data_IF_442691015113
#
_entry.id   IF_442691015113
#
_cell.length_a   1.000
_cell.length_b   1.000
_cell.length_c   1.000
_cell.angle_alpha   90.00
_cell.angle_beta   90.00
_cell.angle_gamma   90.00
#
_symmetry.space_group_name_H-M   'P 1'
#
loop_
_entity.id
_entity.type
_entity.pdbx_description
1 polymer ?
#
# COMPACT_ATOMS: atom_id res chain seq x y z
N UNK A 1 15.08 3.74 4.23
CA UNK A 1 14.07 2.94 4.99
C UNK A 1 13.95 1.81 3.43
N UNK A 2 13.42 0.55 4.03
CA UNK A 2 13.12 -0.25 2.68
C UNK A 2 11.82 -0.09 2.05
N UNK A 3 11.59 -0.02 0.79
CA UNK A 3 10.27 -0.38 -0.14
C UNK A 3 9.36 -0.57 0.88
N UNK A 4 9.05 -2.11 1.07
CA UNK A 4 8.34 -3.02 1.85
C UNK A 4 7.68 -2.02 2.92
N UNK A 5 8.87 -1.30 3.99
CA UNK A 5 7.92 -0.97 5.08
C UNK A 5 7.52 0.43 4.56
N UNK A 6 8.08 1.26 3.42
CA UNK A 6 7.42 2.43 2.84
C UNK A 6 5.78 1.86 2.32
N UNK A 7 5.86 0.86 1.70
CA UNK A 7 4.68 0.83 0.82
C UNK A 7 3.50 0.34 2.30
N UNK A 8 3.86 -0.58 3.11
CA UNK A 8 2.74 -0.96 4.52
C UNK A 8 2.17 0.49 5.11
N UNK A 9 3.52 1.65 5.42
CA UNK A 9 3.00 2.33 6.46
C UNK A 9 2.31 3.67 5.13
N UNK A 10 2.54 3.39 3.83
CA UNK A 10 1.80 4.48 3.01
C UNK A 10 -0.05 4.01 3.29
N UNK A 11 -0.20 2.19 2.86
CA UNK A 11 -1.64 1.66 2.84
C UNK A 11 -2.27 2.03 4.68
N UNK A 12 -1.56 1.79 5.73
CA UNK A 12 -2.30 2.21 6.71
C UNK A 12 -2.43 3.94 7.12
N UNK A 13 -1.58 5.32 6.09
CA UNK A 13 -1.47 6.28 6.59
C UNK A 13 -3.31 6.74 5.77
N UNK A 14 -3.61 5.81 4.41
CA UNK A 14 -4.38 6.03 3.58
C UNK A 14 -5.81 5.17 4.05
N UNK A 15 -5.54 4.24 4.93
CA UNK A 15 -6.83 3.78 5.58
C UNK A 15 -7.11 5.01 6.87
N UNK A 16 -5.93 5.48 7.49
CA UNK A 16 -6.42 6.63 8.24
C UNK A 16 -6.84 8.08 7.74
N UNK A 17 -6.73 8.43 6.99
CA UNK A 17 -7.34 9.82 5.99
C UNK A 17 -8.53 9.39 5.78
N UNK A 18 -8.77 8.25 5.02
CA UNK A 18 -10.24 7.94 4.70
C UNK A 18 -11.12 7.22 5.72
N UNK A 19 -10.78 7.44 7.02
CA UNK A 19 -11.40 6.51 8.03
C UNK A 19 -12.04 5.35 8.06
N UNK A 20 -11.12 4.83 6.80
CA UNK A 20 -11.62 3.12 7.42
C UNK A 20 -10.83 2.11 7.33
N UNK A 21 -11.31 0.93 8.05
CA UNK A 21 -10.96 -0.02 8.38
C UNK A 21 -10.03 -0.90 7.28
N UNK A 22 -9.19 -2.08 7.48
CA UNK A 22 -8.40 -2.50 6.79
C UNK A 22 -8.93 -3.86 5.89
N UNK A 23 -10.33 -4.11 6.58
CA UNK A 23 -11.68 -5.11 5.83
C UNK A 23 -12.12 -4.01 4.70
N UNK A 24 -12.90 -2.86 4.92
CA UNK A 24 -13.33 -1.97 4.10
C UNK A 24 -12.14 -1.82 3.12
N UNK A 25 -11.21 -1.34 3.08
CA UNK A 25 -10.30 -1.35 2.17
C UNK A 25 -10.22 -2.52 0.97
N UNK A 26 -9.88 -3.98 1.40
CA UNK A 26 -9.97 -4.61 0.75
C UNK A 26 -11.25 -4.93 0.11
N UNK A 27 -12.48 -4.44 0.61
CA UNK A 27 -13.92 -4.65 -0.35
C UNK A 27 -13.37 -3.68 -1.44
N UNK A 28 -13.31 -2.38 -1.18
CA UNK A 28 -13.14 -1.43 -2.35
C UNK A 28 -12.53 -1.39 -2.96
N UNK A 29 -10.89 -2.12 -3.15
CA UNK A 29 -10.09 -2.89 -3.68
C UNK A 29 -10.15 -3.69 -4.30
N UNK A 30 -11.45 -4.48 -4.51
CA UNK A 30 -11.93 -5.92 -4.76
C UNK A 30 -10.46 -7.25 -5.10
N UNK A 31 -10.00 -6.73 -3.54
CA UNK A 31 -9.03 -7.76 -2.64
C UNK A 31 -9.55 -8.75 -1.28
N UNK A 32 -8.93 -9.76 -1.74
CA UNK A 32 -9.35 -10.82 -0.35
C UNK A 32 -8.56 -9.90 0.75
N UNK A 33 -9.31 -10.02 1.95
CA UNK A 33 -8.77 -9.56 3.23
C UNK A 33 -7.11 -9.91 3.98
N UNK A 34 -6.94 -11.02 3.79
CA UNK A 34 -6.01 -11.67 3.53
C UNK A 34 -4.94 -11.21 2.92
N UNK A 35 -5.30 -10.80 1.34
CA UNK A 35 -4.44 -10.21 0.50
C UNK A 35 -3.29 -8.39 0.97
N UNK A 36 -4.51 -7.78 1.57
CA UNK A 36 -3.57 -6.63 2.21
C UNK A 36 -2.99 -6.98 3.22
N UNK A 37 -3.76 -7.73 4.34
CA UNK A 37 -2.93 -8.47 5.77
C UNK A 37 -1.48 -9.08 5.82
N UNK A 38 -1.98 -10.05 4.88
CA UNK A 38 -0.78 -10.39 4.03
C UNK A 38 0.80 -9.47 3.72
N UNK A 39 0.69 -8.58 3.50
CA UNK A 39 1.13 -7.10 3.21
C UNK A 39 1.84 -6.58 4.19
N UNK A 40 0.69 -6.29 4.62
CA UNK A 40 0.90 -5.45 6.46
C UNK A 40 1.43 -6.14 7.56
N UNK A 41 1.37 -7.42 7.28
CA UNK A 41 2.19 -8.61 8.21
C UNK A 41 3.72 -9.43 7.96
N UNK A 42 3.87 -8.65 6.55
CA UNK A 42 5.37 -8.71 6.06
C UNK A 42 4.99 -10.39 5.39
N UNK A 43 4.26 -11.18 5.29
CA UNK A 43 3.87 -12.40 4.89
C UNK A 43 4.40 -12.03 3.11
N UNK A 44 3.65 -10.63 2.46
CA UNK A 44 4.42 -10.50 0.89
C UNK A 44 4.75 -9.23 1.03
N UNK A 45 5.94 -9.04 1.08
CA UNK A 45 6.77 -7.90 1.43
C UNK A 45 7.16 -7.30 -0.55
N UNK A 46 7.03 -8.14 -1.46
CA UNK A 46 6.89 -7.56 -2.97
C UNK A 46 5.36 -7.78 -3.17
N UNK A 47 4.56 -6.75 -2.68
CA UNK A 47 3.21 -6.62 -3.62
C UNK A 47 3.23 -5.98 -5.27
N UNK A 48 2.65 -6.76 -5.91
CA UNK A 48 2.64 -6.39 -7.22
C UNK A 48 1.95 -5.25 -7.55
N UNK A 49 2.85 -4.81 -8.58
CA UNK A 49 2.38 -3.16 -8.90
C UNK A 49 1.13 -2.97 -8.66
N UNK A 50 0.23 -4.34 -9.57
CA UNK A 50 -1.45 -4.27 -9.98
C UNK A 50 -1.86 -3.99 -8.68
N UNK A 51 -1.69 -5.06 -7.68
CA UNK A 51 -1.92 -4.86 -6.18
C UNK A 51 -2.15 -3.77 -5.66
N UNK A 52 -1.68 -2.58 -5.81
CA UNK A 52 -0.88 -1.12 -5.39
C UNK A 52 -2.28 -0.31 -6.11
N UNK A 53 -2.49 -0.79 -7.49
CA UNK A 53 -3.32 -0.23 -8.64
C UNK A 53 -4.45 -0.61 -7.99
N UNK A 54 -5.12 -1.51 -8.00
CA UNK A 54 -6.12 -1.67 -7.41
C UNK A 54 -6.92 -1.18 -5.83
N UNK A 55 -5.50 -0.78 -4.97
CA UNK A 55 -5.78 -0.35 -3.81
C UNK A 55 -6.20 1.65 -4.25
N UNK A 56 -5.33 1.74 -5.05
CA UNK A 56 -5.45 3.11 -5.23
C UNK A 56 -6.69 3.36 -6.39
N UNK A 57 -7.54 2.14 -6.96
CA UNK A 57 -9.09 2.41 -7.63
C UNK A 57 -9.87 2.73 -6.35
N UNK A 58 -9.95 1.22 -5.37
CA UNK A 58 -10.30 1.57 -4.15
C UNK A 58 -10.61 2.80 -3.30
N UNK A 59 -9.56 3.33 -3.23
CA UNK A 59 -9.43 4.76 -2.45
C UNK A 59 -9.84 5.76 -3.65
N UNK A 60 -10.27 5.76 -4.84
CA UNK A 60 -10.03 6.82 -6.39
C UNK A 60 -8.94 7.85 -6.34
N UNK A 61 -7.92 7.14 -5.69
CA UNK A 61 -6.40 7.80 -6.14
C UNK A 61 -5.57 7.50 -6.91
N UNK A 62 -4.78 7.97 -7.81
CA UNK A 62 -3.87 7.65 -8.72
C UNK A 62 -2.14 7.22 -8.27
N UNK A 63 -1.62 5.83 -8.94
CA UNK A 63 -0.60 5.51 -8.63
C UNK A 63 0.43 6.64 -8.21
N UNK A 64 0.59 8.27 -8.61
CA UNK A 64 1.27 9.20 -8.66
C UNK A 64 0.59 9.54 -6.99
N UNK A 65 -0.63 9.87 -6.54
CA UNK A 65 -0.66 10.15 -5.37
C UNK A 65 -0.18 9.12 -3.95
N UNK A 66 -0.40 7.98 -4.75
CA UNK A 66 -0.05 6.81 -3.70
C UNK A 66 1.20 7.16 -3.15
N UNK A 67 2.59 7.18 -4.19
CA UNK A 67 3.70 7.59 -4.13
C UNK A 67 4.08 8.78 -3.99
N UNK A 68 3.26 9.96 -3.89
CA UNK A 68 3.24 11.59 -3.93
C UNK A 68 3.75 11.52 -1.81
N UNK A 69 4.82 11.09 -1.72
CA UNK A 69 5.30 10.94 -0.31
C UNK A 69 7.29 11.62 -0.15
N UNK A 70 7.42 12.12 0.72
CA UNK A 70 8.82 11.77 0.96
C UNK A 70 9.66 10.51 1.34
N UNK A 71 9.01 9.53 1.91
CA UNK A 71 9.58 8.43 2.04
C UNK A 71 10.08 7.18 0.88
N UNK A 72 9.08 7.69 -0.14
CA UNK A 72 9.54 7.33 -1.42
C UNK A 72 10.48 7.98 -2.22
N UNK A 73 11.03 9.30 -1.99
CA UNK A 73 12.06 9.68 -2.53
C UNK A 73 13.64 9.58 -1.61
N UNK A 74 13.55 8.79 -0.75
CA UNK A 74 14.66 8.43 0.49
C UNK A 74 15.00 6.99 0.73
N UNK A 75 14.34 5.88 -0.45
CA UNK A 75 14.10 4.70 -0.73
C UNK A 75 16.27 4.15 -0.41
N UNK A 76 16.34 3.17 0.21
CA UNK A 76 17.50 2.33 0.68
C UNK A 76 17.48 1.54 -0.77
N UNK A 77 18.77 1.37 -1.49
CA UNK A 77 19.31 0.73 -2.85
C UNK A 77 19.19 -0.74 -2.51
N UNK A 78 18.38 -1.36 -3.53
CA UNK A 78 17.79 -2.93 -3.82
C UNK A 78 19.23 -3.24 -4.67
N UNK A 79 20.12 -2.72 -5.44
CA UNK A 79 21.17 -3.16 -5.86
C UNK A 79 22.44 -2.90 -5.32
N UNK A 80 22.75 -4.09 -5.41
CA UNK A 80 24.22 -4.27 -4.65
C UNK A 80 25.66 -4.55 -5.73
#
# INVERSE_FOLDING_TARGET
>A
MDTYTATKNRILELCGQHNITINKLATLAALPPSSIKNILYGKSTNPKLLTIKMICDGLNITLKDFFDTPEFNHLDSEIK
#
